data_IF_183830398633
#
_entry.id   IF_183830398633
#
_cell.length_a   1.000
_cell.length_b   1.000
_cell.length_c   1.000
_cell.angle_alpha   90.00
_cell.angle_beta   90.00
_cell.angle_gamma   90.00
#
_symmetry.space_group_name_H-M   'P 1'
#
loop_
_entity.id
_entity.type
_entity.pdbx_description
1 polymer ?
#
# COMPACT_ATOMS: atom_id res chain seq x y z
N UNK A 1 12.64 2.61 -21.67
CA UNK A 1 12.97 1.48 -21.00
C UNK A 1 12.21 2.28 -19.65
N UNK A 2 11.16 1.46 -19.24
CA UNK A 2 10.76 2.14 -18.08
C UNK A 2 11.39 1.39 -16.63
N UNK A 3 11.24 1.93 -15.27
CA UNK A 3 12.03 2.02 -14.38
C UNK A 3 11.99 0.35 -13.81
N UNK A 4 11.07 -0.30 -14.31
CA UNK A 4 10.57 -1.47 -13.82
C UNK A 4 11.21 -3.14 -14.60
N UNK A 5 12.27 -2.78 -15.52
CA UNK A 5 13.04 -3.54 -16.40
C UNK A 5 14.24 -3.88 -15.52
N UNK A 6 14.23 -3.43 -14.42
CA UNK A 6 15.89 -3.49 -13.72
C UNK A 6 15.74 -4.37 -12.03
N UNK A 7 14.53 -4.64 -11.99
CA UNK A 7 14.07 -5.93 -10.87
C UNK A 7 14.07 -6.95 -11.30
N UNK A 8 15.61 -7.71 -11.30
CA UNK A 8 15.65 -9.31 -11.66
C UNK A 8 14.60 -10.15 -10.63
N UNK A 9 14.02 -9.71 -9.93
CA UNK A 9 13.09 -10.72 -9.12
C UNK A 9 11.29 -10.98 -9.77
N UNK A 10 11.10 -9.43 -10.67
CA UNK A 10 10.21 -8.90 -11.27
C UNK A 10 9.99 -9.99 -12.78
N UNK A 11 11.48 -9.76 -13.52
CA UNK A 11 12.11 -10.33 -14.40
C UNK A 11 11.57 -11.81 -14.66
N UNK A 12 12.00 -12.03 -13.73
CA UNK A 12 12.15 -13.92 -13.67
C UNK A 12 10.95 -14.36 -13.46
N UNK A 13 9.99 -13.81 -12.50
CA UNK A 13 8.54 -14.27 -12.71
C UNK A 13 7.32 -13.40 -12.87
N UNK A 14 7.57 -12.59 -14.00
CA UNK A 14 6.84 -11.59 -14.73
C UNK A 14 5.26 -12.47 -15.36
N UNK A 15 5.74 -13.53 -16.18
CA UNK A 15 4.22 -14.62 -16.68
C UNK A 15 3.70 -14.87 -15.54
N UNK A 16 4.02 -15.04 -14.34
CA UNK A 16 3.28 -15.79 -13.50
C UNK A 16 2.69 -14.38 -12.16
N UNK A 17 3.04 -12.78 -12.47
CA UNK A 17 3.19 -12.06 -11.40
C UNK A 17 1.49 -11.18 -12.55
N UNK A 18 1.51 -11.71 -13.64
CA UNK A 18 0.68 -10.59 -14.76
C UNK A 18 -0.39 -11.69 -15.18
N UNK A 19 -0.34 -12.88 -14.84
CA UNK A 19 -1.13 -13.70 -14.96
C UNK A 19 -2.59 -13.68 -15.24
N UNK A 20 -3.82 -13.73 -16.18
CA UNK A 20 -4.97 -12.84 -16.49
C UNK A 20 -5.97 -14.25 -16.49
N UNK A 21 -6.68 -14.33 -15.69
CA UNK A 21 -7.81 -15.36 -15.72
C UNK A 21 -9.09 -14.02 -16.18
N UNK A 22 -9.87 -15.01 -17.80
CA UNK A 22 -10.94 -14.27 -18.14
C UNK A 22 -12.11 -15.07 -17.50
N UNK A 23 -13.36 -14.04 -17.00
CA UNK A 23 -14.50 -14.57 -16.80
C UNK A 23 -15.33 -14.96 -18.10
N UNK A 24 -15.94 -15.84 -18.32
CA UNK A 24 -16.45 -16.40 -19.42
C UNK A 24 -17.92 -16.24 -19.72
N UNK A 25 -18.67 -15.73 -18.53
CA UNK A 25 -19.79 -15.00 -18.51
C UNK A 25 -19.95 -13.72 -18.92
N UNK A 26 -18.84 -12.90 -18.52
CA UNK A 26 -18.32 -11.63 -18.38
C UNK A 26 -17.77 -10.67 -19.24
N UNK A 27 -16.89 -11.46 -20.15
CA UNK A 27 -15.50 -11.21 -20.92
C UNK A 27 -14.67 -10.63 -19.85
N UNK A 28 -14.81 -10.11 -18.85
CA UNK A 28 -13.77 -9.56 -17.73
C UNK A 28 -12.26 -10.33 -17.27
N UNK A 29 -11.48 -9.37 -17.54
CA UNK A 29 -10.03 -10.31 -17.56
C UNK A 29 -10.08 -9.58 -15.85
N UNK A 30 -9.36 -10.40 -14.93
CA UNK A 30 -8.77 -10.26 -13.69
C UNK A 30 -7.44 -10.69 -13.83
N UNK A 31 -6.64 -9.93 -12.63
CA UNK A 31 -5.35 -10.60 -12.57
C UNK A 31 -5.49 -11.96 -11.56
N UNK A 32 -4.90 -13.16 -12.00
CA UNK A 32 -4.92 -14.64 -11.25
C UNK A 32 -4.46 -14.69 -9.94
N UNK A 33 -3.44 -13.78 -10.20
CA UNK A 33 -3.03 -13.60 -8.75
C UNK A 33 -2.88 -12.14 -8.19
N UNK A 34 -3.90 -12.03 -8.01
CA UNK A 34 -4.36 -10.23 -7.37
C UNK A 34 -3.09 -9.52 -6.51
N UNK A 35 -3.18 -10.39 -5.50
CA UNK A 35 -2.34 -10.02 -4.02
C UNK A 35 -1.00 -9.33 -4.54
N UNK A 36 -0.90 -11.12 -5.40
CA UNK A 36 1.15 -11.25 -5.87
C UNK A 36 1.00 -9.66 -6.77
N UNK A 37 0.24 -9.44 -7.90
CA UNK A 37 0.69 -8.11 -8.99
C UNK A 37 0.51 -6.95 -8.02
N UNK A 38 -0.36 -6.72 -6.52
CA UNK A 38 -0.59 -6.02 -6.29
C UNK A 38 0.38 -5.68 -5.24
N UNK A 39 0.97 -6.55 -4.47
CA UNK A 39 2.27 -6.02 -3.97
C UNK A 39 3.54 -6.26 -4.34
N UNK A 40 3.69 -7.16 -5.49
CA UNK A 40 4.82 -6.75 -6.20
C UNK A 40 4.80 -5.44 -7.01
N UNK A 41 3.70 -4.92 -7.31
CA UNK A 41 3.64 -3.23 -8.20
C UNK A 41 4.22 -2.30 -6.98
N UNK A 42 3.47 -2.46 -5.93
CA UNK A 42 3.68 -1.80 -4.54
C UNK A 42 5.06 -1.27 -4.31
N UNK A 43 5.92 -2.45 -4.01
CA UNK A 43 7.14 -2.61 -4.16
C UNK A 43 7.69 -2.26 -5.04
N UNK A 44 7.72 -2.14 -6.34
CA UNK A 44 8.69 -1.91 -7.42
C UNK A 44 8.45 -0.03 -7.41
N UNK A 45 7.41 0.23 -7.14
CA UNK A 45 7.30 2.07 -7.29
C UNK A 45 7.78 2.48 -5.88
N UNK A 46 7.64 2.00 -5.00
CA UNK A 46 8.51 1.96 -3.77
C UNK A 46 10.07 2.19 -3.75
N UNK A 47 10.54 1.60 -4.08
CA UNK A 47 12.15 1.07 -4.41
C UNK A 47 12.89 2.49 -4.39
N UNK A 48 12.52 3.26 -5.48
CA UNK A 48 13.11 4.65 -5.62
C UNK A 48 13.29 5.32 -4.03
N UNK A 49 12.40 5.21 -3.84
CA UNK A 49 12.36 5.90 -2.35
C UNK A 49 12.41 5.45 -0.97
N UNK A 50 12.20 3.89 -1.45
CA UNK A 50 12.65 2.81 0.20
C UNK A 50 13.73 3.13 1.05
N UNK A 51 14.83 3.54 0.76
CA UNK A 51 16.02 3.56 1.50
C UNK A 51 16.56 4.94 1.68
N UNK A 52 15.41 5.84 1.37
CA UNK A 52 16.35 7.43 1.45
C UNK A 52 17.16 7.60 2.89
N UNK A 53 16.15 7.60 3.99
CA UNK A 53 16.02 8.18 5.48
C UNK A 53 17.16 6.67 6.54
N UNK A 54 17.78 5.60 5.97
CA UNK A 54 17.72 4.58 6.67
C UNK A 54 19.14 5.05 7.29
N UNK A 55 19.86 6.29 6.93
CA UNK A 55 20.95 7.12 8.18
C UNK A 55 20.38 8.04 8.80
N UNK A 56 19.11 8.23 8.80
CA UNK A 56 18.38 9.40 9.79
C UNK A 56 18.54 9.00 11.11
N UNK A 57 19.22 9.62 11.96
CA UNK A 57 19.62 9.04 13.43
C UNK A 57 18.52 9.71 14.14
N UNK A 58 17.04 10.42 13.24
CA UNK A 58 16.17 11.10 14.34
C UNK A 58 14.92 10.08 13.94
N UNK A 59 15.12 9.25 12.75
CA UNK A 59 13.87 8.49 12.84
C UNK A 59 14.71 7.55 13.51
N UNK A 60 13.37 6.83 14.20
CA UNK A 60 13.14 5.51 15.13
C UNK A 60 13.89 4.42 14.14
N UNK A 61 14.70 2.84 14.56
CA UNK A 61 14.44 1.97 14.19
C UNK A 61 13.14 1.02 13.80
N UNK A 62 12.56 1.64 14.89
CA UNK A 62 11.05 0.48 14.94
C UNK A 62 10.12 1.76 14.79
N UNK A 63 9.02 0.70 14.45
CA UNK A 63 7.89 1.51 13.78
C UNK A 63 6.30 1.78 15.03
N UNK A 64 7.15 1.03 16.48
CA UNK A 64 5.90 1.16 17.32
C UNK A 64 5.06 2.46 17.68
N UNK A 65 5.85 3.72 16.80
CA UNK A 65 5.28 4.91 17.18
C UNK A 65 4.18 5.28 16.24
N UNK A 66 4.43 4.71 15.62
CA UNK A 66 3.43 4.73 14.01
C UNK A 66 2.50 3.70 14.34
N UNK A 67 2.71 2.46 14.14
CA UNK A 67 1.80 1.49 14.91
C UNK A 67 0.77 1.91 16.13
N UNK A 68 0.85 2.74 16.93
CA UNK A 68 0.81 2.71 18.51
C UNK A 68 -0.52 4.31 17.82
N UNK A 69 0.32 5.02 17.21
CA UNK A 69 -0.29 6.17 16.37
C UNK A 69 -1.78 5.60 16.03
N UNK A 70 -1.84 5.01 14.55
CA UNK A 70 -2.60 4.31 14.19
C UNK A 70 -3.54 3.16 14.77
N UNK A 71 -3.15 2.51 15.83
CA UNK A 71 -3.95 1.86 16.77
C UNK A 71 -5.07 3.22 17.68
N UNK A 72 -4.29 4.00 18.19
CA UNK A 72 -5.13 5.15 18.55
C UNK A 72 -6.24 5.73 17.96
N UNK A 73 -6.11 6.02 17.09
CA UNK A 73 -6.74 6.56 15.82
C UNK A 73 -7.66 5.97 15.38
N UNK A 74 -7.55 4.21 14.76
CA UNK A 74 -8.73 3.30 14.95
C UNK A 74 -9.57 3.05 15.65
N UNK A 75 -9.32 2.96 16.90
CA UNK A 75 -9.88 3.09 18.35
C UNK A 75 -11.19 4.68 18.26
N UNK A 76 -10.47 5.58 17.92
CA UNK A 76 -11.03 7.16 17.92
C UNK A 76 -12.28 6.82 16.69
N UNK A 77 -12.14 5.79 15.38
CA UNK A 77 -12.76 5.91 14.45
C UNK A 77 -14.20 4.87 14.70
N UNK A 78 -13.80 3.80 15.96
CA UNK A 78 -14.54 2.89 15.96
C UNK A 78 -15.34 2.98 16.89
N UNK A 79 -15.25 4.18 18.14
CA UNK A 79 -16.06 4.69 18.82
C UNK A 79 -16.69 5.60 18.54
N UNK A 80 -16.96 6.21 17.03
CA UNK A 80 -18.23 6.54 16.56
C UNK A 80 -18.46 5.44 15.49
N UNK A 81 -18.89 4.80 16.04
CA UNK A 81 -20.09 3.60 15.06
C UNK A 81 -21.14 3.78 14.51
N UNK A 82 -21.96 5.41 14.71
CA UNK A 82 -22.71 5.89 14.42
C UNK A 82 -22.72 7.07 13.20
N UNK A 83 -21.28 7.78 13.03
CA UNK A 83 -21.22 8.69 11.46
C UNK A 83 -20.63 8.02 11.10
N UNK A 84 -20.99 7.79 9.83
CA UNK A 84 -20.69 7.52 8.42
C UNK A 84 -20.45 8.96 7.32
N UNK A 85 -20.59 10.15 8.17
CA UNK A 85 -19.84 11.75 7.63
C UNK A 85 -19.06 12.18 7.95
N UNK A 86 -19.17 12.45 9.04
CA UNK A 86 -18.22 13.39 10.27
C UNK A 86 -16.71 12.79 9.70
N UNK A 87 -16.63 11.45 10.54
CA UNK A 87 -15.49 10.52 10.36
C UNK A 87 -14.45 10.77 8.89
N UNK A 88 -15.18 11.09 7.97
CA UNK A 88 -14.30 12.07 6.28
C UNK A 88 -13.78 13.43 6.59
N UNK A 89 -14.51 14.16 7.06
CA UNK A 89 -14.20 15.38 7.83
C UNK A 89 -12.87 15.46 8.64
N UNK A 90 -13.12 15.17 9.97
CA UNK A 90 -11.76 14.67 10.48
C UNK A 90 -10.53 14.35 10.02
N UNK A 91 -10.76 13.58 9.46
CA UNK A 91 -9.79 12.48 8.56
C UNK A 91 -9.34 13.66 7.29
N UNK A 92 -9.99 14.93 6.66
CA UNK A 92 -9.05 15.72 6.00
C UNK A 92 -8.80 16.88 6.48
N UNK A 93 -9.36 16.75 8.35
CA UNK A 93 -8.35 17.85 8.81
C UNK A 93 -7.43 17.23 9.83
N UNK A 94 -6.94 15.97 9.80
CA UNK A 94 -6.04 15.38 10.66
C UNK A 94 -4.75 15.17 9.46
N UNK A 95 -5.07 14.75 8.59
CA UNK A 95 -3.87 14.97 7.20
C UNK A 95 -3.33 15.97 7.20
N UNK A 96 -3.88 17.28 7.15
CA UNK A 96 -3.42 18.60 7.29
C UNK A 96 -2.64 19.28 8.64
N UNK A 97 -2.66 18.20 9.23
CA UNK A 97 -2.58 19.07 10.84
C UNK A 97 -0.69 18.29 10.88
N UNK A 98 -0.25 17.15 9.85
CA UNK A 98 0.93 16.14 10.36
C UNK A 98 1.81 16.90 9.34
#
# INVERSE_FOLDING_TARGET
MNQVEKLWIYDANHHYINEKTVNEETGRERFTHKNLHLATSLIINAIPSMFNDLDDPAIPHTTNRLENYFTHFKETLMLHRGLKLIAKEKLHQMVHSL
#
